data_IF_417567565889
#
_entry.id   IF_417567565889
#
_cell.length_a   1.000
_cell.length_b   1.000
_cell.length_c   1.000
_cell.angle_alpha   90.00
_cell.angle_beta   90.00
_cell.angle_gamma   90.00
#
_symmetry.space_group_name_H-M   'P 1'
#
loop_
_entity.id
_entity.type
_entity.pdbx_description
1 polymer ?
#
# COMPACT_ATOMS: atom_id res chain seq x y z
N UNK A 1 -8.08 22.46 -46.77
CA UNK A 1 -6.39 22.28 -45.51
C UNK A 1 -7.27 23.05 -44.56
N UNK A 2 -7.92 22.17 -43.37
CA UNK A 2 -8.16 22.59 -42.11
C UNK A 2 -7.45 21.24 -41.52
N UNK A 3 -6.46 21.17 -41.12
CA UNK A 3 -5.29 20.29 -39.66
C UNK A 3 -6.58 20.44 -38.63
N UNK A 4 -7.00 18.95 -38.32
CA UNK A 4 -7.57 18.69 -37.16
C UNK A 4 -6.47 18.81 -36.16
N UNK A 5 -5.94 19.10 -35.49
CA UNK A 5 -5.09 19.10 -34.25
C UNK A 5 -5.83 17.83 -33.11
N UNK A 6 -5.72 16.94 -33.65
CA UNK A 6 -6.19 15.12 -33.12
C UNK A 6 -5.64 15.97 -31.32
N UNK A 7 -6.56 16.53 -30.60
CA UNK A 7 -6.60 16.60 -29.17
C UNK A 7 -6.98 15.28 -28.51
N UNK A 8 -5.90 14.78 -28.65
CA UNK A 8 -6.10 13.16 -27.34
C UNK A 8 -6.50 13.82 -26.25
N UNK A 9 -7.23 13.12 -25.48
CA UNK A 9 -7.57 13.28 -23.94
C UNK A 9 -6.06 13.29 -23.44
N UNK A 10 -5.40 14.57 -22.55
CA UNK A 10 -4.48 14.73 -21.27
C UNK A 10 -4.64 13.65 -20.77
N UNK A 11 -4.14 12.87 -20.47
CA UNK A 11 -4.22 11.60 -19.54
C UNK A 11 -3.86 12.64 -18.30
N UNK A 12 -4.51 12.87 -17.47
CA UNK A 12 -4.24 12.89 -15.94
C UNK A 12 -3.43 12.16 -14.94
N UNK A 13 -1.95 12.59 -14.86
CA UNK A 13 -1.27 11.45 -13.87
C UNK A 13 -2.20 11.02 -12.95
N UNK A 14 -2.08 9.70 -12.56
CA UNK A 14 -3.20 9.15 -11.29
C UNK A 14 -2.55 9.65 -9.72
N UNK A 15 -1.14 9.77 -10.30
CA UNK A 15 -0.62 10.29 -8.56
C UNK A 15 -1.32 12.06 -8.18
N UNK A 16 -1.33 12.82 -9.39
CA UNK A 16 -1.80 14.17 -9.01
C UNK A 16 -3.88 14.35 -8.91
N UNK A 17 -4.46 13.21 -9.49
CA UNK A 17 -5.56 12.79 -8.99
C UNK A 17 -5.70 12.65 -7.27
N UNK A 18 -5.24 11.87 -6.87
CA UNK A 18 -4.56 10.79 -5.86
C UNK A 18 -3.88 12.11 -4.40
N UNK A 19 -3.58 12.82 -4.82
CA UNK A 19 -3.25 14.36 -4.24
C UNK A 19 -4.41 14.66 -3.49
N UNK A 20 -5.41 15.05 -4.71
CA UNK A 20 -6.95 15.45 -4.14
C UNK A 20 -7.77 15.07 -3.70
N UNK A 21 -7.56 13.70 -3.63
CA UNK A 21 -8.72 12.16 -2.86
C UNK A 21 -8.85 12.61 -1.19
N UNK A 22 -9.62 12.04 -1.01
CA UNK A 22 -9.68 11.98 0.48
C UNK A 22 -9.66 10.35 0.93
N UNK A 23 -10.43 9.81 0.07
CA UNK A 23 -11.07 8.24 0.26
C UNK A 23 -10.68 7.79 -1.44
N UNK A 24 -10.13 6.21 -0.92
CA UNK A 24 -9.41 5.65 -2.51
C UNK A 24 -9.75 4.24 -1.75
N UNK A 25 -9.85 3.30 -3.02
CA UNK A 25 -9.70 2.00 -3.28
C UNK A 25 -8.42 1.37 -3.74
N UNK A 26 -8.41 0.13 -2.74
CA UNK A 26 -7.13 -0.69 -2.68
C UNK A 26 -7.81 -2.23 -2.65
N UNK A 27 -7.83 -2.74 -4.24
CA UNK A 27 -7.82 -3.47 -4.63
C UNK A 27 -6.72 -4.76 -4.81
N UNK A 28 -6.71 -6.06 -4.65
CA UNK A 28 -5.77 -6.81 -4.51
C UNK A 28 -6.11 -7.63 -5.97
N UNK A 29 -5.16 -7.94 -6.77
CA UNK A 29 -5.44 -8.73 -8.05
C UNK A 29 -5.30 -9.73 -8.00
N UNK A 30 -3.96 -10.07 -7.09
CA UNK A 30 -3.43 -11.20 -7.30
C UNK A 30 -2.95 -11.50 -5.75
N UNK A 31 -3.15 -12.88 -5.19
CA UNK A 31 -2.79 -13.42 -3.83
C UNK A 31 -2.04 -14.81 -3.74
N UNK A 32 -0.33 -14.62 -4.25
CA UNK A 32 -0.22 -15.75 -4.72
C UNK A 32 1.21 -15.63 -3.96
N UNK A 33 2.36 -16.35 -3.66
CA UNK A 33 3.10 -16.69 -2.90
C UNK A 33 4.51 -15.72 -3.73
N UNK A 34 4.10 -15.66 -5.31
CA UNK A 34 4.98 -14.72 -5.98
C UNK A 34 3.68 -13.83 -6.35
N UNK A 35 4.46 -12.52 -7.04
CA UNK A 35 3.30 -11.40 -7.56
C UNK A 35 1.74 -11.17 -6.76
N UNK A 36 2.08 -10.71 -6.07
CA UNK A 36 1.10 -9.79 -5.21
C UNK A 36 1.11 -8.47 -5.68
N UNK A 37 -0.11 -7.97 -6.63
CA UNK A 37 -0.16 -6.92 -6.96
C UNK A 37 -1.40 -6.44 -6.96
N UNK A 38 -1.66 -5.28 -6.46
CA UNK A 38 -2.90 -4.19 -5.71
C UNK A 38 -2.64 -3.35 -7.21
N UNK A 39 -4.00 -3.30 -6.85
CA UNK A 39 -4.26 -1.38 -7.72
C UNK A 39 -5.05 -0.53 -7.29
N UNK A 40 -4.61 0.84 -6.88
CA UNK A 40 -5.57 1.77 -6.10
C UNK A 40 -6.55 2.59 -7.13
N UNK A 41 -7.70 2.20 -6.86
CA UNK A 41 -8.69 3.02 -7.34
C UNK A 41 -9.62 4.26 -7.32
N UNK A 42 -10.09 5.25 -7.97
CA UNK A 42 -11.15 6.41 -7.04
C UNK A 42 -12.01 5.67 -7.79
N UNK A 43 -13.31 5.19 -7.36
CA UNK A 43 -14.31 4.61 -8.26
C UNK A 43 -13.97 3.39 -8.84
N UNK A 44 -14.06 3.35 -9.61
CA UNK A 44 -13.77 2.10 -10.88
C UNK A 44 -12.52 2.84 -12.14
N UNK A 45 -12.15 4.04 -11.72
CA UNK A 45 -10.73 4.66 -12.37
C UNK A 45 -9.43 4.21 -11.65
N UNK A 46 -8.43 4.03 -12.19
CA UNK A 46 -7.01 3.33 -12.19
C UNK A 46 -5.89 4.31 -11.92
N UNK A 47 -5.81 4.95 -10.68
CA UNK A 47 -4.62 5.92 -10.26
C UNK A 47 -3.29 5.66 -10.49
N UNK A 48 -3.18 4.53 -9.35
CA UNK A 48 -1.67 3.62 -9.25
C UNK A 48 -1.62 2.26 -9.05
N UNK A 49 -0.75 1.57 -9.75
CA UNK A 49 -0.56 0.55 -9.60
C UNK A 49 0.54 -0.06 -8.85
N UNK A 50 0.43 -1.24 -8.18
CA UNK A 50 1.63 -1.74 -7.16
C UNK A 50 1.74 -2.69 -7.50
N UNK A 51 3.29 -3.15 -8.33
CA UNK A 51 3.87 -4.36 -8.72
C UNK A 51 4.98 -4.89 -8.58
N UNK A 52 4.96 -6.21 -7.88
CA UNK A 52 5.94 -6.73 -7.19
C UNK A 52 6.89 -6.83 -8.66
N UNK A 53 8.37 -6.89 -8.28
CA UNK A 53 8.93 -7.73 -9.05
C UNK A 53 9.76 -8.67 -8.62
N UNK A 54 9.76 -9.74 -9.68
CA UNK A 54 10.60 -11.08 -9.39
C UNK A 54 11.87 -10.98 -8.55
N UNK A 55 11.53 -10.84 -8.03
CA UNK A 55 13.17 -12.09 -6.98
C UNK A 55 12.84 -13.56 -6.33
N UNK A 56 13.88 -14.08 -7.65
CA UNK A 56 13.86 -15.51 -7.57
C UNK A 56 14.76 -15.94 -6.09
N UNK A 57 15.65 -15.33 -5.93
CA UNK A 57 16.81 -15.38 -4.93
C UNK A 57 15.98 -15.08 -3.75
N UNK A 58 15.27 -14.11 -3.23
CA UNK A 58 14.88 -13.95 -2.15
C UNK A 58 14.12 -14.78 -1.54
N UNK A 59 13.16 -15.42 -2.42
CA UNK A 59 12.18 -16.35 -2.24
C UNK A 59 12.98 -17.88 -1.80
N UNK A 60 13.81 -18.25 -2.76
CA UNK A 60 14.51 -19.59 -2.16
C UNK A 60 15.19 -19.37 -0.71
N UNK A 61 15.51 -18.24 -0.59
CA UNK A 61 16.90 -17.91 0.99
C UNK A 61 15.39 -17.49 2.18
N UNK A 62 14.50 -16.96 1.90
CA UNK A 62 14.06 -16.62 3.37
C UNK A 62 12.13 -17.17 3.68
N UNK A 63 11.68 -18.46 2.82
CA UNK A 63 10.48 -18.84 2.12
C UNK A 63 9.69 -17.27 2.39
N UNK A 64 8.62 -17.50 3.38
CA UNK A 64 7.44 -17.00 3.88
C UNK A 64 8.10 -15.74 4.93
N UNK A 65 9.39 -14.69 4.87
CA UNK A 65 10.08 -13.91 5.69
C UNK A 65 10.77 -13.26 4.67
N UNK A 66 10.81 -13.51 3.36
CA UNK A 66 11.41 -12.87 2.40
C UNK A 66 11.08 -11.35 2.09
N UNK A 67 12.11 -11.06 1.57
CA UNK A 67 12.31 -9.44 1.33
C UNK A 67 11.46 -9.18 -0.35
N UNK A 68 10.77 -8.25 -0.77
CA UNK A 68 10.19 -8.18 -1.71
C UNK A 68 10.62 -6.71 -2.28
N UNK A 69 10.74 -6.74 -3.54
CA UNK A 69 10.95 -4.81 -4.37
C UNK A 69 9.57 -4.97 -4.97
N UNK A 70 8.99 -3.55 -4.73
CA UNK A 70 7.54 -3.66 -5.87
C UNK A 70 7.85 -2.15 -6.17
N UNK A 71 7.19 -1.91 -7.39
CA UNK A 71 7.21 -0.30 -7.94
C UNK A 71 5.79 0.04 -7.91
N UNK A 72 5.78 1.10 -7.43
CA UNK A 72 4.30 1.71 -7.92
C UNK A 72 4.27 2.09 -9.17
N UNK A 73 3.81 2.03 -10.12
CA UNK A 73 3.71 2.28 -11.62
C UNK A 73 2.07 3.47 -11.44
N UNK A 74 2.02 4.47 -12.37
CA UNK A 74 0.83 4.99 -12.53
C UNK A 74 -0.09 4.79 -13.36
N UNK A 75 -1.17 5.64 -13.74
CA UNK A 75 -1.42 4.88 -14.48
C UNK A 75 -1.00 5.34 -16.00
N UNK A 76 -0.18 6.36 -16.15
CA UNK A 76 0.54 6.72 -17.54
C UNK A 76 1.43 5.03 -17.63
N UNK A 77 1.38 4.18 -16.81
CA UNK A 77 2.70 3.30 -16.92
C UNK A 77 3.99 4.13 -16.91
N UNK A 78 4.10 5.06 -15.83
CA UNK A 78 5.35 5.67 -15.28
C UNK A 78 5.51 4.98 -13.93
N UNK A 79 6.54 4.52 -13.64
CA UNK A 79 7.27 3.91 -12.54
C UNK A 79 7.51 5.38 -11.73
N UNK A 80 6.68 6.06 -10.73
CA UNK A 80 6.73 6.79 -10.01
C UNK A 80 7.61 6.60 -8.72
N UNK A 81 7.23 5.21 -7.93
CA UNK A 81 8.20 4.99 -6.39
C UNK A 81 8.66 3.67 -6.64
N UNK A 82 9.46 3.30 -5.27
CA UNK A 82 9.67 2.20 -5.46
C UNK A 82 10.30 1.62 -4.12
N UNK A 83 9.39 0.82 -3.81
CA UNK A 83 9.50 -0.04 -2.55
C UNK A 83 10.43 -1.22 -2.03
N UNK A 84 10.85 -1.27 -0.89
CA UNK A 84 12.45 -2.17 -0.94
C UNK A 84 11.53 -2.53 0.71
N UNK A 85 11.31 -3.71 0.98
CA UNK A 85 11.36 -4.57 1.97
C UNK A 85 12.72 -5.27 2.07
N UNK A 86 13.62 -5.42 2.91
CA UNK A 86 14.48 -6.30 3.19
C UNK A 86 13.96 -7.98 3.34
N UNK A 87 14.27 -8.95 3.08
CA UNK A 87 14.28 -10.21 4.04
C UNK A 87 14.49 -9.67 5.52
N UNK A 88 13.59 -9.91 6.00
CA UNK A 88 13.91 -9.98 7.44
C UNK A 88 13.30 -10.83 8.51
N UNK A 89 14.18 -11.54 9.59
CA UNK A 89 14.00 -12.24 10.39
C UNK A 89 12.61 -11.65 12.00
N UNK A 90 13.23 -10.44 11.57
CA UNK A 90 12.19 -10.03 13.23
C UNK A 90 11.62 -8.53 12.80
N UNK A 91 12.12 -7.42 11.96
CA UNK A 91 12.14 -6.07 11.91
C UNK A 91 11.47 -5.50 10.76
N UNK A 92 10.08 -5.95 10.44
CA UNK A 92 9.13 -5.35 9.11
C UNK A 92 9.37 -4.20 9.25
N UNK A 93 9.97 -3.72 8.00
CA UNK A 93 10.65 -2.13 7.72
C UNK A 93 10.34 -2.72 6.11
N UNK A 94 9.31 -1.29 5.58
CA UNK A 94 9.51 -1.20 4.00
C UNK A 94 9.94 0.58 3.75
N UNK A 95 11.17 0.49 2.79
CA UNK A 95 11.43 1.79 2.49
C UNK A 95 10.84 1.92 1.31
N UNK A 96 10.21 3.22 1.27
CA UNK A 96 9.68 4.12 -0.28
C UNK A 96 10.68 5.00 -0.77
N UNK A 97 10.91 4.78 -2.07
CA UNK A 97 12.15 5.92 -2.56
C UNK A 97 11.05 6.34 -3.71
N UNK A 98 11.38 7.50 -4.01
CA UNK A 98 11.17 8.45 -5.25
C UNK A 98 12.68 8.69 -5.99
N UNK A 99 12.90 7.33 -7.18
CA UNK A 99 14.34 7.57 -7.70
C UNK A 99 15.46 6.74 -6.33
N UNK A 100 16.10 8.35 -6.02
CA UNK A 100 17.12 7.65 -5.19
C UNK A 100 16.88 8.18 -3.94
N UNK A 101 15.86 8.84 -3.81
CA UNK A 101 15.92 9.89 -2.62
C UNK A 101 14.92 8.56 -1.61
N UNK A 102 14.97 8.61 -0.36
CA UNK A 102 14.37 8.56 0.45
C UNK A 102 13.35 9.28 0.66
N UNK A 103 12.04 9.01 0.91
CA UNK A 103 10.50 9.55 1.22
C UNK A 103 9.54 9.33 2.22
N UNK A 104 9.92 8.00 2.76
CA UNK A 104 9.29 7.28 3.90
C UNK A 104 9.67 6.33 4.02
N UNK A 105 9.76 5.81 5.78
CA UNK A 105 9.60 4.39 5.96
C UNK A 105 8.04 3.69 6.08
N UNK A 106 7.64 2.76 6.15
CA UNK A 106 6.63 1.94 6.97
C UNK A 106 7.06 1.03 7.34
N UNK A 107 6.81 1.39 9.02
CA UNK A 107 7.73 -0.17 10.03
C UNK A 107 6.06 -0.58 10.72
N UNK A 108 6.14 -2.20 11.09
CA UNK A 108 5.11 -2.85 11.60
C UNK A 108 5.46 -2.85 12.91
N UNK A 109 5.03 -2.53 14.01
CA UNK A 109 5.35 -3.42 15.35
C UNK A 109 4.59 -4.04 15.70
N UNK A 110 4.63 -5.22 16.30
CA UNK A 110 3.55 -6.18 16.90
C UNK A 110 3.45 -5.59 18.23
N UNK A 111 2.25 -5.35 19.11
CA UNK A 111 2.33 -5.22 20.58
C UNK A 111 1.62 -6.52 21.42
N UNK A 112 1.64 -6.21 22.25
CA UNK A 112 0.99 -7.89 22.86
C UNK A 112 0.00 -8.58 22.47
N UNK A 113 -1.27 -7.65 22.12
CA UNK A 113 -2.70 -8.00 21.50
C UNK A 113 -2.75 -7.15 20.32
N UNK A 114 -1.67 -6.52 19.35
CA UNK A 114 -1.97 -6.02 18.11
C UNK A 114 -1.16 -5.78 17.16
N UNK A 115 -1.25 -5.42 15.89
CA UNK A 115 -0.19 -4.77 15.00
C UNK A 115 -0.62 -3.20 15.34
N UNK A 116 0.56 -2.51 15.02
CA UNK A 116 0.88 -1.22 15.11
C UNK A 116 1.54 -0.26 13.99
N UNK A 117 1.23 -0.20 12.94
CA UNK A 117 2.17 0.54 11.55
C UNK A 117 2.38 1.97 11.98
N UNK A 118 3.59 2.20 11.69
CA UNK A 118 4.72 4.01 11.85
C UNK A 118 5.38 4.08 10.78
N UNK A 119 4.48 4.90 10.22
CA UNK A 119 5.03 5.86 9.37
C UNK A 119 6.16 6.71 9.26
N UNK A 120 7.25 7.01 8.88
CA UNK A 120 8.02 7.59 8.96
C UNK A 120 8.50 8.66 7.77
N UNK A 121 9.05 9.90 8.30
CA UNK A 121 9.25 10.67 7.32
C UNK A 121 10.98 10.22 6.35
N UNK A 122 11.18 11.14 5.84
CA UNK A 122 12.93 11.02 4.95
C UNK A 122 13.75 11.15 6.09
N UNK A 123 13.39 11.88 7.71
CA UNK A 123 14.09 12.51 8.34
C UNK A 123 14.02 11.41 9.49
N UNK A 124 13.25 10.22 9.55
CA UNK A 124 12.84 8.99 10.13
C UNK A 124 11.90 9.92 11.67
N UNK A 125 11.46 10.81 11.18
CA UNK A 125 10.06 11.36 12.50
C UNK A 125 9.04 10.90 12.32
N UNK A 126 8.15 10.14 13.31
CA UNK A 126 7.37 9.38 13.31
C UNK A 126 5.95 10.71 12.67
N UNK A 127 5.42 10.59 12.15
CA UNK A 127 4.69 11.58 11.18
C UNK A 127 3.55 11.08 11.75
N UNK A 128 2.77 9.33 10.78
CA UNK A 128 1.09 9.00 10.96
C UNK A 128 1.80 7.54 11.94
N UNK A 129 0.45 6.80 12.18
CA UNK A 129 0.38 5.90 12.85
C UNK A 129 -0.72 5.32 12.52
N UNK A 130 -0.81 4.06 12.44
CA UNK A 130 -2.06 2.84 11.75
C UNK A 130 -2.25 2.01 12.78
N UNK A 131 -3.32 2.02 13.72
CA UNK A 131 -3.62 0.78 14.67
C UNK A 131 -4.71 0.40 14.64
N UNK A 132 -4.33 -1.27 14.47
CA UNK A 132 -5.82 -2.00 14.51
C UNK A 132 -6.52 -1.69 15.78
N UNK A 133 -7.48 -2.34 15.82
CA UNK A 133 -8.52 -2.61 16.79
C UNK A 133 -8.07 -3.60 17.64
N UNK A 134 -8.47 -3.61 18.85
CA UNK A 134 -8.54 -4.89 19.71
C UNK A 134 -9.31 -6.05 19.73
N UNK A 135 -9.03 -7.33 18.55
CA UNK A 135 -9.38 -8.06 18.09
C UNK A 135 -10.45 -8.18 16.93
N UNK A 136 -10.01 -7.05 16.29
CA UNK A 136 -10.80 -6.71 14.97
C UNK A 136 -9.61 -6.16 14.25
N UNK A 137 -8.83 -7.06 12.85
CA UNK A 137 -7.88 -7.21 12.06
C UNK A 137 -8.18 -6.25 11.00
N UNK A 138 -9.51 -6.44 10.62
CA UNK A 138 -10.51 -5.67 9.25
C UNK A 138 -10.63 -3.98 9.69
N UNK A 139 -10.78 -3.54 10.78
CA UNK A 139 -10.74 -2.16 10.54
C UNK A 139 -9.23 -1.52 11.38
N UNK A 140 -8.68 -0.34 10.71
CA UNK A 140 -7.57 0.16 11.28
C UNK A 140 -7.84 1.89 11.82
N UNK A 141 -7.35 2.55 12.38
CA UNK A 141 -7.45 3.56 12.52
C UNK A 141 -6.07 4.63 12.45
N UNK A 142 -6.31 5.64 11.24
CA UNK A 142 -4.70 6.54 11.00
C UNK A 142 -5.08 7.64 12.18
N UNK A 143 -3.76 7.76 12.43
CA UNK A 143 -3.18 8.92 13.73
C UNK A 143 -1.92 9.32 13.10
N UNK A 144 -1.95 10.71 13.90
CA UNK A 144 -1.05 11.58 13.68
C UNK A 144 -0.19 11.35 14.66
N UNK A 145 1.06 11.62 14.61
CA UNK A 145 2.05 11.56 15.89
C UNK A 145 1.21 11.69 17.25
N UNK A 146 0.24 13.15 17.65
CA UNK A 146 -0.21 13.50 18.07
C UNK A 146 -1.59 12.92 19.07
N UNK A 147 -1.70 11.18 18.41
CA UNK A 147 -2.46 10.31 18.38
C UNK A 147 -4.32 10.79 18.23
N UNK A 148 -3.99 12.26 17.28
CA UNK A 148 -5.62 13.02 16.92
C UNK A 148 -5.66 11.67 15.28
N UNK A 149 -7.21 11.67 15.36
CA UNK A 149 -7.65 10.51 13.92
C UNK A 149 -8.00 11.39 13.40
N UNK A 150 -6.77 11.18 12.04
CA UNK A 150 -7.49 11.61 10.54
C UNK A 150 -7.76 10.67 9.45
N UNK A 151 -8.45 9.46 9.55
CA UNK A 151 -8.66 8.47 8.79
C UNK A 151 -8.68 7.24 8.92
N UNK A 152 -8.98 6.11 8.11
CA UNK A 152 -8.91 4.73 8.50
C UNK A 152 -8.37 3.90 7.31
N UNK A 153 -8.22 2.40 7.51
CA UNK A 153 -8.16 1.79 6.34
C UNK A 153 -9.42 0.78 7.07
N UNK A 154 -10.23 0.37 6.01
CA UNK A 154 -11.40 -0.67 6.65
C UNK A 154 -11.18 -1.94 5.34
N UNK A 155 -11.03 -3.37 5.91
CA UNK A 155 -10.77 -3.96 4.78
C UNK A 155 -12.61 -4.34 4.51
N UNK A 156 -12.61 -4.76 3.14
CA UNK A 156 -13.83 -5.03 2.36
C UNK A 156 -13.98 -6.51 2.23
N UNK A 157 -13.91 -7.64 3.09
CA UNK A 157 -13.73 -8.89 2.54
C UNK A 157 -14.97 -9.58 1.73
N UNK A 158 -14.53 -10.13 0.96
CA UNK A 158 -15.32 -10.89 -0.66
C UNK A 158 -16.35 -10.36 -1.14
N UNK A 159 -16.54 -9.95 -1.67
CA UNK A 159 -17.55 -9.08 -2.45
C UNK A 159 -18.30 -10.34 -3.58
N UNK A 160 -17.31 -11.17 -4.54
CA UNK A 160 -17.70 -12.33 -4.94
C UNK A 160 -17.22 -13.57 -4.79
N UNK A 161 -17.64 -14.82 -5.36
CA UNK A 161 -17.34 -16.26 -4.79
C UNK A 161 -16.16 -16.54 -5.71
N UNK A 162 -15.57 -15.74 -6.57
CA UNK A 162 -14.29 -15.94 -6.93
C UNK A 162 -13.46 -15.60 -6.38
N UNK A 163 -13.66 -14.16 -5.94
CA UNK A 163 -12.58 -13.82 -4.62
C UNK A 163 -12.38 -14.31 -3.47
N UNK A 164 -13.37 -15.03 -3.29
CA UNK A 164 -13.56 -15.92 -1.82
C UNK A 164 -12.15 -17.52 -2.34
N UNK A 165 -12.33 -17.99 -3.07
CA UNK A 165 -11.32 -18.90 -4.19
C UNK A 165 -10.06 -18.41 -3.86
N UNK A 166 -9.98 -17.06 -4.80
CA UNK A 166 -8.47 -16.31 -4.64
C UNK A 166 -7.91 -16.02 -3.21
N UNK A 167 -8.80 -15.69 -2.18
CA UNK A 167 -8.22 -15.01 -0.80
C UNK A 167 -8.01 -13.64 -1.09
N UNK A 168 -9.08 -12.78 -2.09
CA UNK A 168 -8.29 -11.34 -2.44
C UNK A 168 -9.05 -10.44 -1.23
N UNK A 169 -8.66 -9.62 -0.87
CA UNK A 169 -9.18 -8.86 0.08
C UNK A 169 -8.81 -7.40 -0.12
N UNK A 170 -10.26 -6.56 -0.59
CA UNK A 170 -10.50 -5.13 -0.94
C UNK A 170 -10.24 -4.08 0.47
N UNK A 171 -10.01 -2.96 0.16
CA UNK A 171 -9.88 -2.02 1.18
C UNK A 171 -10.37 -0.56 1.06
N UNK A 172 -10.71 0.05 1.81
CA UNK A 172 -11.36 1.24 1.72
C UNK A 172 -10.32 1.99 2.94
N UNK A 173 -9.70 3.12 1.70
CA UNK A 173 -8.54 3.87 2.65
C UNK A 173 -9.76 4.99 2.72
N UNK A 174 -9.30 6.30 3.73
CA UNK A 174 -9.47 7.31 4.26
C UNK A 174 -8.40 7.74 4.70
N UNK A 175 -8.18 9.47 4.27
CA UNK A 175 -7.02 10.53 4.93
C UNK A 175 -7.85 11.75 4.91
N UNK A 176 -7.14 12.88 5.13
CA UNK A 176 -7.63 13.77 4.94
C UNK A 176 -6.53 14.49 3.41
N UNK A 177 -7.55 14.83 2.58
CA UNK A 177 -7.56 15.57 1.13
C UNK A 177 -6.12 16.12 0.86
N UNK A 178 -6.12 17.28 1.85
CA UNK A 178 -4.46 17.87 2.08
C UNK A 178 -3.03 17.68 2.61
N UNK A 179 -3.24 16.08 3.22
CA UNK A 179 -2.86 14.98 3.31
C UNK A 179 -1.34 15.10 2.34
N UNK A 180 -0.15 15.05 2.81
CA UNK A 180 1.09 15.17 1.35
C UNK A 180 0.82 14.36 0.75
N UNK A 181 1.20 13.95 0.06
CA UNK A 181 0.92 12.84 -1.45
C UNK A 181 1.92 11.79 -0.49
N UNK A 182 3.01 12.06 -0.30
CA UNK A 182 4.22 10.57 0.09
C UNK A 182 3.66 10.11 1.06
N UNK A 183 2.90 11.05 2.19
CA UNK A 183 2.29 10.45 3.33
C UNK A 183 0.90 9.35 2.98
N UNK A 184 0.64 9.96 1.91
CA UNK A 184 -0.76 9.17 1.20
C UNK A 184 -0.52 7.61 0.81
N UNK A 185 0.91 7.82 -0.02
CA UNK A 185 1.35 6.51 -0.63
C UNK A 185 1.94 6.07 0.77
N UNK A 186 2.70 6.23 1.96
CA UNK A 186 3.05 5.55 2.66
C UNK A 186 2.06 4.85 3.56
N UNK A 187 0.66 5.44 3.11
CA UNK A 187 -0.77 4.90 4.04
C UNK A 187 -0.78 3.74 3.09
N UNK A 188 -1.17 3.80 1.58
CA UNK A 188 -1.34 2.60 1.00
C UNK A 188 -0.37 1.69 1.20
N UNK A 189 1.37 1.63 1.08
CA UNK A 189 2.15 1.16 1.26
C UNK A 189 2.23 0.52 3.11
N UNK A 190 1.61 1.27 3.92
CA UNK A 190 1.04 0.87 5.22
C UNK A 190 -0.10 -0.48 4.86
N UNK A 191 -0.82 -0.16 4.50
CA UNK A 191 -2.41 -1.12 4.40
C UNK A 191 -1.70 -2.37 3.54
N UNK A 192 -0.42 -2.29 2.70
CA UNK A 192 0.08 -4.04 1.54
C UNK A 192 0.50 -4.38 2.63
N UNK A 193 1.31 -4.27 3.77
CA UNK A 193 2.56 -4.68 4.73
C UNK A 193 1.22 -4.62 5.80
N UNK A 194 0.00 -4.63 5.84
CA UNK A 194 -1.02 -5.21 7.05
C UNK A 194 -1.12 -6.82 6.16
N UNK A 195 -1.70 -6.59 4.77
CA UNK A 195 -2.11 -7.50 3.92
C UNK A 195 -1.19 -8.47 3.95
N UNK A 196 0.27 -8.47 3.42
CA UNK A 196 1.07 -9.70 3.98
C UNK A 196 1.56 -9.90 5.16
N UNK A 197 1.53 -9.23 5.86
CA UNK A 197 1.66 -9.98 7.51
C UNK A 197 0.49 -10.48 8.19
N UNK A 198 -0.88 -10.03 7.67
CA UNK A 198 -2.22 -11.06 7.73
C UNK A 198 -2.25 -12.37 7.38
N UNK A 199 -1.90 -12.51 5.50
CA UNK A 199 -1.52 -13.50 5.03
C UNK A 199 -0.26 -14.57 5.36
N UNK A 200 0.47 -13.78 6.12
CA UNK A 200 1.69 -14.80 6.93
C UNK A 200 1.16 -15.76 7.93
N UNK A 201 0.32 -14.68 8.87
CA UNK A 201 -0.27 -15.34 10.02
C UNK A 201 -1.23 -16.48 10.15
N UNK A 202 -1.89 -16.14 8.97
CA UNK A 202 -2.98 -17.38 8.64
C UNK A 202 -2.50 -18.39 7.65
N UNK A 203 -1.65 -18.44 7.45
CA UNK A 203 -1.07 -18.70 6.77
C UNK A 203 0.20 -20.56 7.90
N UNK A 204 0.12 -19.67 8.90
CA UNK A 204 1.22 -20.38 10.11
C UNK A 204 0.51 -20.91 11.05
N UNK A 205 -1.34 -20.74 11.23
CA UNK A 205 -2.14 -21.22 11.86
C UNK A 205 -3.26 -22.27 11.09
#
# INVERSE_FOLDING_TARGET
MADAEDTAPLIVPGLERLAQLDTIKLKQLTSSYKNNNFTVLDGEDVLINLVEEDHEFDIFSFGRRRGFHSNIVDNTGKKVYTLRRPGTSIKDKIQIRQGDDLVATARCKMTLLKPVYRIFDAQGNLVLRLKGSTCDYDNFVLQTKLRKTIGGIKRKSFTTTAQVFARLDDYTISFPADLELNMKVAVIVGCVLMDFRLHEFRAAN
#
